data_IF_071468946291
#
_entry.id   IF_071468946291
#
_cell.length_a   1.000
_cell.length_b   1.000
_cell.length_c   1.000
_cell.angle_alpha   90.00
_cell.angle_beta   90.00
_cell.angle_gamma   90.00
#
_symmetry.space_group_name_H-M   'P 1'
#
loop_
_entity.id
_entity.type
_entity.pdbx_description
1 polymer ?
#
# COMPACT_ATOMS: atom_id res chain seq x y z
N UNK A 1 1.43 36.38 2.80
CA UNK A 1 2.20 35.09 3.13
C UNK A 1 2.38 34.44 1.86
N UNK A 2 3.49 33.69 1.47
CA UNK A 2 3.93 33.02 0.69
C UNK A 2 3.71 31.55 0.26
N UNK A 3 2.86 31.19 -0.31
CA UNK A 3 2.39 29.63 -0.35
C UNK A 3 3.56 28.88 -0.35
N UNK A 4 3.30 27.88 0.29
CA UNK A 4 4.61 26.77 0.44
C UNK A 4 3.82 25.85 -0.56
N UNK A 5 4.39 25.98 -1.90
CA UNK A 5 3.33 24.78 -2.45
C UNK A 5 4.04 23.25 -2.89
N UNK A 6 4.57 22.89 -1.35
CA UNK A 6 5.74 21.91 -1.77
C UNK A 6 4.80 20.48 -1.29
N UNK A 7 3.84 21.29 -0.59
CA UNK A 7 2.76 19.91 0.15
C UNK A 7 1.48 19.46 -1.07
N UNK A 8 1.30 20.67 -1.94
CA UNK A 8 -0.42 19.92 -2.42
C UNK A 8 0.24 20.34 -4.14
N UNK A 9 1.76 20.14 -4.20
CA UNK A 9 2.07 20.21 -5.57
C UNK A 9 1.73 19.16 -6.47
N UNK A 10 1.95 18.99 -7.46
CA UNK A 10 1.55 18.47 -8.93
C UNK A 10 2.96 17.18 -8.50
N UNK A 11 4.05 17.55 -8.36
CA UNK A 11 4.99 16.14 -8.13
C UNK A 11 4.41 15.69 -6.94
N UNK A 12 3.88 15.95 -5.96
CA UNK A 12 3.29 15.13 -4.85
C UNK A 12 2.07 13.67 -5.51
N UNK A 13 1.36 14.29 -6.73
CA UNK A 13 0.26 14.00 -7.38
C UNK A 13 1.23 12.73 -8.02
N UNK A 14 1.93 12.86 -8.98
CA UNK A 14 2.81 11.69 -9.65
C UNK A 14 3.47 11.08 -8.70
N UNK A 15 3.60 11.15 -7.21
CA UNK A 15 4.25 10.33 -6.53
C UNK A 15 3.19 9.09 -5.56
N UNK A 16 2.02 9.87 -6.05
CA UNK A 16 1.15 8.96 -5.46
C UNK A 16 0.81 7.83 -6.86
N UNK A 17 1.16 8.16 -8.13
CA UNK A 17 0.84 7.22 -8.82
C UNK A 17 1.12 5.16 -8.62
N UNK A 18 2.37 5.36 -7.93
CA UNK A 18 3.17 3.61 -7.75
C UNK A 18 1.51 3.05 -6.47
N UNK A 19 0.70 4.24 -5.96
CA UNK A 19 -0.25 4.37 -4.95
C UNK A 19 -1.46 3.18 -6.10
N UNK A 20 -1.77 3.87 -7.13
CA UNK A 20 -3.05 3.43 -7.54
C UNK A 20 -2.07 2.55 -8.39
N UNK A 21 -1.53 1.81 -8.68
CA UNK A 21 -0.69 0.46 -9.28
C UNK A 21 -1.69 -0.30 -8.20
N UNK A 22 -0.67 -0.06 -7.06
CA UNK A 22 -1.28 -0.89 -5.77
C UNK A 22 -2.79 -1.10 -5.40
N UNK A 23 -3.73 -0.25 -5.71
CA UNK A 23 -4.95 -0.23 -5.50
C UNK A 23 -5.89 -1.22 -7.05
N UNK A 24 -5.68 -0.69 -7.77
CA UNK A 24 -5.52 -1.77 -9.46
C UNK A 24 -5.52 -3.38 -9.01
N UNK A 25 -4.20 -3.34 -8.43
CA UNK A 25 -3.68 -4.49 -8.33
C UNK A 25 -4.71 -5.67 -7.41
N UNK A 26 -4.91 -4.62 -6.32
CA UNK A 26 -5.56 -5.08 -4.90
C UNK A 26 -7.12 -5.25 -5.15
N UNK A 27 -7.93 -4.39 -6.32
CA UNK A 27 -9.05 -4.83 -6.77
C UNK A 27 -8.96 -5.72 -7.73
N UNK A 28 -7.99 -5.80 -8.89
CA UNK A 28 -7.99 -6.57 -9.81
C UNK A 28 -8.34 -8.71 -8.52
N UNK A 29 -7.25 -8.49 -8.10
CA UNK A 29 -7.37 -9.79 -6.90
C UNK A 29 -8.21 -9.92 -6.32
N UNK A 30 -9.70 -8.73 -5.65
CA UNK A 30 -10.75 -9.56 -5.90
C UNK A 30 -11.40 -9.86 -6.58
N UNK A 31 -11.32 -9.22 -7.62
CA UNK A 31 -12.14 -9.54 -9.34
C UNK A 31 -11.73 -11.01 -9.57
N UNK A 32 -10.94 -11.18 -9.42
CA UNK A 32 -10.31 -12.72 -10.11
C UNK A 32 -10.43 -14.02 -9.03
N UNK A 33 -10.46 -13.70 -7.38
CA UNK A 33 -10.97 -14.27 -6.43
C UNK A 33 -12.75 -14.52 -6.10
N UNK A 34 -13.34 -13.71 -7.02
CA UNK A 34 -14.81 -13.73 -7.08
C UNK A 34 -14.98 -14.35 -8.38
N UNK A 35 -14.38 -14.58 -9.55
CA UNK A 35 -15.14 -14.87 -10.58
C UNK A 35 -15.39 -16.36 -10.64
N UNK A 36 -16.12 -16.73 -10.52
CA UNK A 36 -16.62 -18.31 -10.59
C UNK A 36 -16.37 -19.16 -11.39
N UNK A 37 -15.53 -18.54 -12.92
CA UNK A 37 -15.11 -19.86 -13.65
C UNK A 37 -14.06 -20.91 -13.37
N UNK A 38 -14.39 -21.95 -13.08
CA UNK A 38 -13.60 -23.29 -12.53
C UNK A 38 -12.48 -23.75 -13.52
N UNK A 39 -11.58 -22.44 -14.21
CA UNK A 39 -10.68 -23.16 -15.06
C UNK A 39 -9.44 -22.36 -14.92
N UNK A 40 -9.46 -20.58 -14.66
CA UNK A 40 -8.51 -19.88 -15.17
C UNK A 40 -7.54 -19.67 -14.17
N UNK A 41 -6.22 -20.51 -14.50
CA UNK A 41 -4.81 -20.47 -13.62
C UNK A 41 -4.61 -19.01 -13.21
N UNK A 42 -5.15 -18.19 -13.32
CA UNK A 42 -4.83 -16.59 -13.12
C UNK A 42 -4.92 -16.59 -11.80
N UNK A 43 -6.20 -16.66 -11.08
CA UNK A 43 -5.92 -16.54 -9.31
C UNK A 43 -4.47 -17.47 -8.91
N UNK A 44 -3.80 -18.44 -9.47
CA UNK A 44 -2.66 -18.84 -8.91
C UNK A 44 -1.61 -17.75 -8.82
N UNK A 45 -1.35 -16.49 -9.49
CA UNK A 45 -0.68 -16.00 -9.82
C UNK A 45 0.23 -15.20 -9.13
N UNK A 46 -0.62 -14.95 -7.64
CA UNK A 46 -0.51 -14.07 -5.98
C UNK A 46 -0.63 -15.73 -5.15
N UNK A 47 -1.21 -16.54 -4.98
CA UNK A 47 -1.37 -17.46 -4.05
C UNK A 47 0.13 -18.52 -4.08
N UNK A 48 1.01 -18.26 -3.26
CA UNK A 48 1.58 -19.22 -2.74
C UNK A 48 1.40 -20.91 -3.48
N UNK A 49 1.67 -21.24 -4.30
CA UNK A 49 2.01 -22.68 -4.81
C UNK A 49 3.01 -22.96 -4.35
N UNK A 50 3.33 -24.06 -3.19
CA UNK A 50 4.79 -24.86 -2.97
C UNK A 50 5.82 -24.37 -4.37
N UNK A 51 6.37 -23.70 -3.71
CA UNK A 51 6.94 -23.91 -5.08
C UNK A 51 7.68 -24.81 -5.83
N UNK A 52 7.85 -25.17 -6.96
CA UNK A 52 7.84 -26.19 -8.02
C UNK A 52 9.61 -26.15 -7.27
N UNK A 53 10.44 -25.69 -6.57
CA UNK A 53 11.48 -25.47 -6.17
C UNK A 53 11.61 -26.73 -4.53
N UNK A 54 10.63 -26.52 -4.10
CA UNK A 54 10.22 -27.56 -2.51
C UNK A 54 10.27 -28.81 -3.36
N UNK A 55 10.01 -28.74 -4.45
CA UNK A 55 9.60 -30.48 -4.88
C UNK A 55 11.10 -30.79 -5.82
N UNK A 56 11.63 -29.70 -6.66
CA UNK A 56 12.39 -30.43 -7.26
C UNK A 56 13.84 -28.88 -6.99
N UNK A 57 14.81 -29.13 -6.31
CA UNK A 57 15.82 -27.86 -6.36
C UNK A 57 16.24 -27.32 -7.36
N UNK A 58 16.46 -28.15 -8.33
CA UNK A 58 16.96 -27.54 -9.78
C UNK A 58 15.93 -27.00 -10.83
N UNK A 59 14.66 -27.56 -10.50
CA UNK A 59 13.31 -26.28 -11.24
C UNK A 59 13.47 -25.19 -10.90
N UNK A 60 14.14 -24.36 -12.58
CA UNK A 60 14.05 -22.79 -13.12
C UNK A 60 12.89 -22.44 -12.03
N UNK A 61 12.97 -21.29 -11.82
CA UNK A 61 11.63 -20.44 -11.08
C UNK A 61 10.86 -19.91 -12.84
N UNK A 62 9.80 -20.35 -12.61
CA UNK A 62 8.78 -19.86 -13.79
C UNK A 62 8.54 -18.36 -13.82
N UNK A 63 8.50 -17.90 -15.14
CA UNK A 63 8.25 -16.83 -14.85
C UNK A 63 7.01 -15.49 -14.65
N UNK A 64 5.82 -16.76 -13.70
CA UNK A 64 5.18 -16.11 -13.42
C UNK A 64 5.21 -16.11 -11.50
N UNK A 65 6.28 -17.19 -11.03
CA UNK A 65 7.13 -16.80 -9.52
C UNK A 65 8.04 -15.39 -9.61
N UNK A 66 8.37 -15.44 -10.57
CA UNK A 66 9.21 -13.57 -10.96
C UNK A 66 8.65 -12.74 -10.89
N UNK A 67 7.37 -12.82 -11.29
CA UNK A 67 6.59 -11.31 -11.55
C UNK A 67 6.01 -11.38 -10.18
N UNK A 68 5.66 -12.67 -9.43
CA UNK A 68 4.86 -12.58 -8.32
C UNK A 68 6.16 -11.68 -6.97
N UNK A 69 7.26 -12.50 -7.27
CA UNK A 69 8.28 -11.90 -5.87
C UNK A 69 8.58 -10.64 -6.60
N UNK A 70 8.66 -9.69 -7.71
CA UNK A 70 8.75 -8.57 -8.02
C UNK A 70 7.37 -7.72 -7.74
N UNK A 71 6.52 -8.10 -7.69
CA UNK A 71 4.86 -7.20 -7.37
C UNK A 71 4.91 -7.38 -5.95
N UNK A 72 5.85 -7.50 -5.26
CA UNK A 72 5.98 -8.47 -3.76
C UNK A 72 6.67 -7.45 -3.50
N UNK A 73 7.84 -7.02 -3.86
CA UNK A 73 8.72 -6.11 -3.44
C UNK A 73 8.31 -4.86 -4.02
N UNK A 74 7.78 -4.20 -5.08
CA UNK A 74 6.55 -3.47 -5.48
C UNK A 74 5.74 -2.96 -4.23
N UNK A 75 5.10 -3.52 -4.19
CA UNK A 75 3.90 -3.28 -3.10
C UNK A 75 4.89 -2.98 -1.71
N UNK A 76 5.42 -3.62 -1.13
CA UNK A 76 6.44 -3.42 0.31
C UNK A 76 7.16 -2.72 0.24
N UNK A 77 7.46 -2.36 -1.11
CA UNK A 77 8.44 -0.81 -1.30
C UNK A 77 7.68 0.17 -1.77
N UNK A 78 6.35 0.49 -2.05
CA UNK A 78 5.62 1.69 -2.11
C UNK A 78 5.11 1.95 -0.19
N UNK A 79 4.65 0.58 0.19
CA UNK A 79 3.85 0.89 1.57
C UNK A 79 5.57 1.18 2.55
N UNK A 80 6.31 1.08 2.27
CA UNK A 80 7.27 1.22 2.74
C UNK A 80 7.25 2.82 3.22
N UNK A 81 7.66 3.09 1.84
CA UNK A 81 7.94 4.71 1.59
C UNK A 81 6.15 5.78 1.46
N UNK A 82 5.58 5.26 1.82
CA UNK A 82 4.08 5.61 2.26
C UNK A 82 4.86 5.97 3.64
N UNK A 83 4.79 5.19 4.69
CA UNK A 83 5.29 5.09 6.04
C UNK A 83 6.15 6.28 5.99
N UNK A 84 7.00 6.62 5.41
CA UNK A 84 7.90 7.55 5.62
C UNK A 84 7.92 8.93 5.34
N UNK A 85 7.00 9.11 4.23
CA UNK A 85 6.27 9.82 3.22
C UNK A 85 4.88 10.58 4.63
N UNK A 86 3.76 9.67 5.39
CA UNK A 86 3.49 10.28 6.35
C UNK A 86 4.03 10.64 7.57
N UNK A 87 5.66 10.20 8.22
CA UNK A 87 6.28 10.72 9.48
C UNK A 87 6.74 11.83 8.91
N UNK A 88 7.37 12.18 7.57
CA UNK A 88 7.58 13.35 7.02
C UNK A 88 6.83 14.39 7.45
N UNK A 89 5.20 14.21 6.84
CA UNK A 89 4.19 15.32 7.15
C UNK A 89 3.98 15.25 8.70
N UNK A 90 4.14 14.42 9.98
CA UNK A 90 3.67 14.42 10.95
C UNK A 90 4.65 15.28 11.79
N UNK A 91 6.06 15.19 10.90
CA UNK A 91 7.20 15.94 11.65
C UNK A 91 7.02 17.65 11.06
N UNK A 92 6.82 17.57 10.02
CA UNK A 92 6.52 19.10 9.65
C UNK A 92 5.57 19.46 9.95
N UNK A 93 4.39 19.11 10.03
CA UNK A 93 3.26 19.79 11.32
C UNK A 93 3.77 19.67 12.98
N UNK A 94 4.58 19.18 13.42
CA UNK A 94 5.24 19.15 14.65
C UNK A 94 6.57 20.66 14.72
N UNK A 95 7.07 20.32 13.28
CA UNK A 95 8.66 21.43 13.81
C UNK A 95 8.04 22.41 12.74
N UNK A 96 6.99 22.64 11.79
CA UNK A 96 7.28 23.76 11.22
C UNK A 96 6.50 24.90 12.18
N UNK A 97 6.61 26.18 11.64
CA UNK A 97 6.00 27.67 12.18
C UNK A 97 4.32 27.33 11.62
N UNK A 98 3.67 26.43 12.81
CA UNK A 98 2.48 26.35 12.84
C UNK A 98 1.81 27.36 12.17
N UNK A 99 2.30 28.49 12.30
CA UNK A 99 1.15 30.01 11.64
C UNK A 99 1.65 29.87 9.82
N UNK A 100 2.74 29.44 9.38
CA UNK A 100 2.63 29.49 7.48
C UNK A 100 1.55 28.51 7.04
N UNK A 101 0.80 27.61 7.72
CA UNK A 101 0.29 26.29 6.67
C UNK A 101 -1.03 26.70 6.31
N UNK A 102 -1.68 26.76 5.37
CA UNK A 102 -3.12 27.20 5.31
C UNK A 102 -3.96 26.37 5.69
N UNK A 103 -5.50 26.30 5.74
CA UNK A 103 -6.12 25.07 5.96
C UNK A 103 -6.55 24.16 4.66
N UNK A 104 -6.08 24.71 3.23
CA UNK A 104 -6.02 23.92 2.31
C UNK A 104 -4.79 23.08 2.26
N UNK A 105 -3.96 23.70 2.54
CA UNK A 105 -2.18 22.61 2.59
C UNK A 105 -2.89 22.00 3.58
N UNK A 106 -3.10 21.90 4.78
CA UNK A 106 -3.08 21.09 5.92
C UNK A 106 -4.39 19.51 5.54
N UNK A 107 -5.66 20.25 4.98
CA UNK A 107 -6.56 19.41 4.42
C UNK A 107 -5.96 18.70 3.14
N UNK A 108 -5.36 18.58 2.33
CA UNK A 108 -4.60 18.51 1.06
C UNK A 108 -3.95 16.84 1.82
N UNK A 109 -2.98 17.39 2.60
CA UNK A 109 -1.97 16.75 3.23
C UNK A 109 -2.40 15.47 4.30
N UNK A 110 -3.92 15.85 5.24
CA UNK A 110 -4.73 14.48 5.89
C UNK A 110 -5.02 13.65 4.69
N UNK A 111 -5.48 14.74 3.63
CA UNK A 111 -6.35 13.32 2.49
C UNK A 111 -4.87 12.45 2.27
N UNK A 112 -3.67 13.29 1.92
CA UNK A 112 -2.46 12.02 1.17
C UNK A 112 -1.75 11.23 2.52
N UNK A 113 -2.21 11.35 3.71
CA UNK A 113 -1.84 10.62 4.59
C UNK A 113 -2.28 9.39 5.02
N UNK A 114 -3.97 9.66 4.80
CA UNK A 114 -5.09 9.09 4.63
C UNK A 114 -5.39 8.21 3.21
N UNK A 115 -4.54 8.34 2.11
CA UNK A 115 -3.89 7.84 1.16
C UNK A 115 -2.99 6.65 1.70
N UNK A 116 -2.00 7.29 2.01
CA UNK A 116 -0.92 6.64 2.60
C UNK A 116 -1.07 5.64 3.46
N UNK A 117 -2.46 5.54 4.35
CA UNK A 117 -2.42 5.01 5.07
C UNK A 117 -3.25 3.82 4.88
N UNK A 118 -4.13 3.80 3.69
CA UNK A 118 -4.74 3.04 3.01
C UNK A 118 -4.06 1.91 2.14
N UNK A 119 -2.82 2.44 1.85
CA UNK A 119 -1.22 1.78 1.16
C UNK A 119 -1.15 0.90 2.09
N UNK A 120 -0.75 1.23 3.37
CA UNK A 120 0.04 1.20 4.18
C UNK A 120 -1.11 -0.94 4.57
N UNK A 121 -2.31 -0.10 4.85
CA UNK A 121 -3.40 -1.22 5.13
C UNK A 121 -3.42 -2.39 3.69
N UNK A 122 -3.20 -2.27 2.43
CA UNK A 122 -3.49 -2.89 1.58
C UNK A 122 -2.65 -3.65 1.26
N UNK A 123 -1.23 -3.39 1.66
CA UNK A 123 -0.24 -3.53 1.75
C UNK A 123 -0.48 -4.94 2.54
N UNK A 124 -0.41 -4.78 3.66
CA UNK A 124 -0.51 -5.98 4.76
C UNK A 124 -1.56 -7.19 4.21
N UNK A 125 -2.57 -6.33 3.73
CA UNK A 125 -3.62 -7.62 3.02
C UNK A 125 -3.44 -8.22 1.79
N UNK A 126 -2.67 -7.77 0.88
CA UNK A 126 -2.33 -8.16 -0.22
C UNK A 126 -1.17 -9.44 -0.36
N UNK A 127 -0.15 -9.09 0.24
CA UNK A 127 1.44 -9.21 0.73
C UNK A 127 0.71 -10.77 1.35
N UNK A 128 0.69 -12.02 1.56
CA UNK A 128 0.35 -13.51 2.11
C UNK A 128 1.55 -13.56 2.83
N UNK A 129 3.11 -12.86 2.24
CA UNK A 129 4.34 -13.46 2.79
C UNK A 129 4.82 -11.85 3.61
N UNK A 130 3.72 -11.21 4.31
CA UNK A 130 4.06 -10.23 4.58
C UNK A 130 5.45 -10.42 5.98
N UNK A 131 5.07 -11.55 6.82
CA UNK A 131 5.90 -11.90 7.93
C UNK A 131 7.08 -13.20 7.61
N UNK A 132 7.10 -12.91 6.86
CA UNK A 132 8.64 -13.77 6.08
C UNK A 132 9.98 -13.09 6.36
N UNK A 133 10.23 -12.22 6.78
CA UNK A 133 11.08 -11.86 7.95
C UNK A 133 10.54 -10.98 8.98
N UNK A 134 10.49 -11.59 10.19
CA UNK A 134 9.84 -11.57 11.06
C UNK A 134 10.39 -9.68 11.57
N UNK A 135 11.67 -9.48 11.58
CA UNK A 135 11.93 -8.54 12.22
C UNK A 135 11.76 -6.92 11.51
N UNK A 136 12.08 -7.69 9.88
CA UNK A 136 11.50 -6.61 9.13
C UNK A 136 9.81 -6.05 9.23
N UNK A 137 9.10 -7.13 9.18
CA UNK A 137 7.82 -7.34 9.29
C UNK A 137 7.08 -6.46 10.89
N UNK A 138 8.12 -6.65 12.01
CA UNK A 138 8.22 -5.69 13.13
C UNK A 138 8.14 -4.72 12.73
N UNK A 139 9.03 -4.33 12.55
CA UNK A 139 9.52 -2.70 12.46
C UNK A 139 8.88 -1.94 11.99
N UNK A 140 8.15 -3.03 10.38
CA UNK A 140 7.15 -2.21 9.94
C UNK A 140 5.64 -1.52 10.42
N UNK A 141 5.37 -2.92 11.37
CA UNK A 141 4.17 -2.72 11.91
C UNK A 141 4.24 -1.36 12.96
N UNK A 142 5.57 -1.20 13.92
CA UNK A 142 5.74 -0.33 14.38
C UNK A 142 6.03 1.08 14.25
N UNK A 143 6.43 1.36 12.95
CA UNK A 143 6.23 2.27 12.11
C UNK A 143 4.84 2.58 11.44
N UNK A 144 3.94 1.46 11.40
CA UNK A 144 2.66 2.03 10.81
C UNK A 144 1.60 2.27 11.91
N UNK A 145 2.02 1.75 13.30
CA UNK A 145 1.06 2.01 14.18
C UNK A 145 1.60 2.90 14.78
N UNK A 146 2.44 3.68 14.57
CA UNK A 146 3.42 5.18 14.94
C UNK A 146 2.22 6.23 13.88
N UNK A 147 2.19 5.83 12.62
CA UNK A 147 1.53 6.48 11.46
C UNK A 147 0.69 6.63 11.82
N UNK A 148 -0.53 5.55 11.93
CA UNK A 148 -1.68 5.71 12.42
C UNK A 148 -1.99 6.11 13.39
N UNK A 149 -1.39 6.05 14.38
CA UNK A 149 -1.82 7.32 15.98
C UNK A 149 -1.32 8.61 15.35
N UNK A 150 0.11 9.05 14.96
CA UNK A 150 0.36 10.47 14.62
C UNK A 150 -1.21 11.40 13.84
N UNK A 151 -1.37 10.22 13.02
CA UNK A 151 -2.21 11.06 11.94
C UNK A 151 -3.57 11.14 13.01
N UNK A 152 -4.28 10.01 13.48
CA UNK A 152 -5.24 10.10 14.66
C UNK A 152 -4.95 11.14 15.62
N UNK A 153 -3.74 11.74 15.95
CA UNK A 153 -3.96 12.85 16.96
C UNK A 153 -3.80 13.89 16.19
N UNK A 154 -3.79 14.25 15.09
CA UNK A 154 -3.97 15.04 14.23
C UNK A 154 -5.52 15.17 13.75
N UNK A 155 -6.16 14.47 13.33
CA UNK A 155 -7.64 14.13 12.99
C UNK A 155 -8.13 14.39 13.85
N UNK A 156 -8.48 13.55 14.76
CA UNK A 156 -9.11 13.79 16.41
C UNK A 156 -9.47 15.07 16.90
N UNK A 157 -8.22 15.29 16.94
CA UNK A 157 -8.01 16.94 18.10
C UNK A 157 -9.16 17.75 17.34
N UNK A 158 -10.06 17.87 19.09
CA UNK A 158 -11.26 18.85 18.15
C UNK A 158 -11.60 19.88 18.06
N UNK A 159 -10.48 21.20 17.64
CA UNK A 159 -9.82 22.22 17.39
C UNK A 159 -8.88 21.74 15.99
N UNK A 160 -9.06 21.19 15.30
CA UNK A 160 -8.27 20.91 14.38
C UNK A 160 -8.68 21.45 12.62
N UNK A 161 -10.02 21.49 12.57
CA UNK A 161 -10.22 20.94 11.14
C UNK A 161 -11.13 21.90 10.59
N UNK A 162 -11.51 22.84 10.03
CA UNK A 162 -12.59 23.33 8.90
C UNK A 162 -12.48 22.43 8.07
N UNK A 163 -13.12 21.78 8.12
CA UNK A 163 -13.63 20.56 6.81
C UNK A 163 -13.82 20.69 5.48
N UNK A 164 -12.94 21.10 4.23
CA UNK A 164 -13.81 21.20 2.93
C UNK A 164 -14.49 20.25 2.56
N UNK A 165 -16.32 21.00 2.56
CA UNK A 165 -16.88 20.43 2.48
C UNK A 165 -17.34 20.00 1.37
N UNK A 166 -17.00 18.33 0.61
CA UNK A 166 -17.66 18.51 -0.47
C UNK A 166 -19.04 18.55 -0.94
N UNK A 167 -19.61 19.44 -2.39
CA UNK A 167 -20.87 20.01 -2.59
C UNK A 167 -21.52 21.03 -2.00
N UNK A 168 -20.63 21.81 -1.26
CA UNK A 168 -20.81 23.35 -1.71
C UNK A 168 -20.72 23.59 -2.66
N UNK A 169 -21.95 24.35 -3.16
CA UNK A 169 -21.63 25.28 -4.59
C UNK A 169 -20.64 26.44 -4.23
N UNK A 170 -19.65 25.86 -4.82
CA UNK A 170 -18.26 27.00 -4.66
C UNK A 170 -18.53 28.13 -5.20
N UNK A 171 -19.69 28.25 -6.51
CA UNK A 171 -20.44 29.07 -7.09
C UNK A 171 -21.53 29.96 -6.17
N UNK A 172 -21.66 29.97 -4.74
CA UNK A 172 -22.91 30.19 -4.36
C UNK A 172 -22.29 30.79 -2.75
N UNK A 173 -21.10 30.93 -2.28
CA UNK A 173 -20.76 31.61 -1.09
C UNK A 173 -19.51 32.41 -1.00
N UNK A 174 -19.60 33.11 -0.65
CA UNK A 174 -18.25 34.22 -0.64
C UNK A 174 -17.59 34.22 0.59
N UNK A 175 -18.24 33.10 1.59
CA UNK A 175 -17.61 32.81 3.13
C UNK A 175 -16.62 32.09 3.35
N UNK A 176 -17.00 30.63 2.46
CA UNK A 176 -16.23 29.31 1.93
C UNK A 176 -14.59 29.66 1.60
N UNK A 177 -14.46 30.75 0.91
CA UNK A 177 -14.06 30.81 0.09
C UNK A 177 -12.62 31.70 0.88
N UNK A 178 -12.71 32.24 2.03
CA UNK A 178 -11.61 33.15 3.29
C UNK A 178 -11.26 31.48 4.14
N UNK A 179 -12.37 30.99 4.25
CA UNK A 179 -12.06 30.11 5.24
C UNK A 179 -10.62 29.69 4.83
N UNK A 180 -10.70 28.87 3.79
CA UNK A 180 -10.45 27.58 3.42
C UNK A 180 -8.20 28.55 3.30
N UNK A 181 -8.36 29.85 3.24
CA UNK A 181 -7.18 30.57 2.74
C UNK A 181 -6.23 30.89 4.06
N UNK A 182 -7.48 30.41 5.46
CA UNK A 182 -6.75 31.10 6.48
C UNK A 182 -5.46 30.39 7.09
N UNK A 183 -4.52 30.51 7.73
CA UNK A 183 -3.15 29.91 8.68
C UNK A 183 -4.04 29.10 9.84
N UNK A 184 -4.47 27.86 9.30
CA UNK A 184 -5.36 26.93 10.34
C UNK A 184 -4.68 26.92 11.51
N UNK A 185 -3.25 26.52 11.31
CA UNK A 185 -2.15 26.08 12.07
C UNK A 185 -1.45 26.86 13.42
N UNK A 186 -1.84 28.63 13.13
CA UNK A 186 -2.50 29.02 14.19
C UNK A 186 -3.19 29.27 14.92
N UNK A 187 -4.20 28.81 14.50
CA UNK A 187 -5.53 28.43 15.15
C UNK A 187 -5.58 26.98 15.49
N UNK A 188 -4.73 26.32 15.88
CA UNK A 188 -4.17 24.91 16.60
C UNK A 188 -4.22 25.20 17.94
N UNK A 189 -3.56 26.58 18.27
CA UNK A 189 -3.33 26.98 19.39
C UNK A 189 -4.44 27.24 20.07
N UNK A 190 -4.93 26.55 21.00
CA UNK A 190 -6.02 26.54 22.26
C UNK A 190 -6.22 28.10 22.69
N UNK A 191 -5.00 28.53 22.83
CA UNK A 191 -5.22 30.14 23.33
C UNK A 191 -5.60 31.13 22.38
N UNK A 192 -5.01 31.09 20.90
CA UNK A 192 -5.17 31.95 20.24
C UNK A 192 -6.34 31.43 19.13
N UNK A 193 -7.51 30.19 19.65
CA UNK A 193 -8.45 29.71 18.52
C UNK A 193 -9.33 30.32 19.40
N UNK A 194 -9.46 30.37 20.56
CA UNK A 194 -10.64 31.12 21.48
C UNK A 194 -11.11 32.79 21.00
N UNK A 195 -9.41 33.99 21.27
CA UNK A 195 -9.41 35.03 20.91
C UNK A 195 -10.05 34.98 19.30
N UNK A 196 -9.37 33.91 18.14
CA UNK A 196 -9.82 34.11 16.68
C UNK A 196 -11.42 33.94 16.65
N UNK A 197 -12.32 33.27 17.59
CA UNK A 197 -13.95 32.44 17.38
C UNK A 197 -14.37 34.07 18.27
N UNK A 198 -13.88 34.35 19.13
CA UNK A 198 -14.50 35.54 19.82
C UNK A 198 -14.70 36.69 19.07
N UNK A 199 -12.96 37.02 17.92
CA UNK A 199 -12.89 38.03 16.99
C UNK A 199 -13.81 37.78 15.87
N UNK A 200 -13.95 36.49 15.56
CA UNK A 200 -14.73 36.37 14.48
C UNK A 200 -16.16 36.65 14.70
N UNK A 201 -16.81 35.79 15.98
CA UNK A 201 -18.07 36.21 16.40
C UNK A 201 -18.78 37.70 16.57
N UNK A 202 -17.51 38.45 16.97
CA UNK A 202 -17.54 39.89 17.21
C UNK A 202 -18.02 40.40 15.39
N UNK A 203 -16.72 39.97 14.72
CA UNK A 203 -16.83 40.94 13.55
C UNK A 203 -17.97 39.92 12.59
N UNK A 204 -18.91 39.53 12.83
CA UNK A 204 -19.70 38.85 12.08
C UNK A 204 -19.03 37.67 10.92
N UNK A 205 -17.75 37.66 11.03
CA UNK A 205 -17.18 36.84 9.59
C UNK A 205 -17.04 34.78 10.40
N UNK A 206 -17.65 34.42 9.36
CA UNK A 206 -17.56 33.01 9.33
C UNK A 206 -16.50 32.65 8.95
N UNK A 207 -15.74 32.34 9.79
CA UNK A 207 -14.10 31.69 9.57
C UNK A 207 -14.37 30.05 9.06
N UNK A 208 -15.73 29.25 8.93
CA UNK A 208 -15.74 28.52 8.48
C UNK A 208 -15.12 27.38 9.48
N UNK A 209 -15.19 27.49 10.59
CA UNK A 209 -14.81 26.43 12.00
C UNK A 209 -16.26 25.90 11.87
N UNK A 210 -16.14 24.78 11.23
CA UNK A 210 -17.21 23.61 11.18
C UNK A 210 -18.05 23.45 12.81
N UNK A 211 -19.18 23.22 12.69
CA UNK A 211 -20.15 23.20 14.11
C UNK A 211 -18.89 22.96 15.24
N UNK A 212 -18.88 23.18 16.23
CA UNK A 212 -18.60 22.56 17.25
C UNK A 212 -19.36 20.75 17.75
N UNK A 213 -18.72 19.90 17.34
CA UNK A 213 -19.08 18.94 17.46
C UNK A 213 -19.66 18.00 16.19
N UNK A 214 -18.87 18.64 14.74
CA UNK A 214 -19.28 17.92 13.54
C UNK A 214 -18.27 16.94 13.59
N UNK A 215 -19.15 15.97 12.88
CA UNK A 215 -17.96 14.52 12.81
C UNK A 215 -17.35 14.98 11.01
N UNK A 216 -16.46 15.76 10.68
CA UNK A 216 -15.95 15.25 9.43
C UNK A 216 -15.72 13.90 8.75
N UNK A 217 -16.12 13.70 7.73
CA UNK A 217 -15.90 12.55 7.10
C UNK A 217 -14.42 12.05 7.42
N UNK A 218 -13.37 12.39 7.45
CA UNK A 218 -12.16 12.29 7.26
C UNK A 218 -12.08 11.64 8.79
N UNK A 219 -12.19 11.80 9.71
CA UNK A 219 -12.75 10.71 10.77
C UNK A 219 -13.29 9.97 10.58
N UNK A 220 -14.38 9.53 10.13
CA UNK A 220 -15.54 8.64 10.00
C UNK A 220 -13.87 7.29 9.47
N UNK A 221 -13.78 8.31 7.92
CA UNK A 221 -12.48 7.15 7.12
C UNK A 221 -11.61 6.80 7.78
N UNK A 222 -10.93 7.85 8.42
CA UNK A 222 -9.94 7.10 9.62
C UNK A 222 -9.98 5.73 10.63
N UNK A 223 -11.42 5.96 11.45
CA UNK A 223 -11.67 4.80 12.22
C UNK A 223 -11.89 3.73 11.10
N UNK A 224 -12.84 3.51 9.87
CA UNK A 224 -12.53 2.28 8.93
C UNK A 224 -11.32 1.98 8.73
N UNK A 225 -10.53 3.30 8.50
CA UNK A 225 -8.64 2.53 8.30
C UNK A 225 -8.06 1.60 9.40
N UNK A 226 -8.32 2.44 10.27
CA UNK A 226 -7.94 2.30 11.99
C UNK A 226 -8.28 0.34 11.73
N UNK A 227 -9.74 0.44 12.06
CA UNK A 227 -10.36 -1.21 12.11
C UNK A 227 -9.97 -1.78 11.13
N UNK A 228 -9.79 -1.41 9.83
CA UNK A 228 -9.09 -2.25 8.62
C UNK A 228 -7.69 -2.81 8.76
N UNK A 229 -6.98 -1.49 9.17
CA UNK A 229 -5.88 -2.10 9.08
C UNK A 229 -5.17 -3.17 10.74
N UNK A 230 -6.22 -3.06 12.04
CA UNK A 230 -6.10 -3.89 13.13
C UNK A 230 -6.38 -5.53 12.47
N UNK A 231 -7.92 -5.94 11.56
CA UNK A 231 -8.18 -7.07 11.40
C UNK A 231 -7.58 -7.23 10.32
N UNK A 232 -6.70 -6.83 9.58
CA UNK A 232 -5.66 -6.98 8.49
C UNK A 232 -4.22 -7.92 9.18
N UNK A 233 -4.14 -7.07 10.56
CA UNK A 233 -3.15 -7.70 10.89
C UNK A 233 -3.25 -8.85 11.89
N UNK A 234 -4.73 -8.97 12.31
CA UNK A 234 -5.30 -9.73 13.20
C UNK A 234 -5.63 -11.30 12.60
N UNK A 235 -5.65 -11.21 11.31
CA UNK A 235 -6.11 -12.54 10.28
C UNK A 235 -4.80 -13.00 9.57
N UNK A 236 -3.43 -12.32 9.72
CA UNK A 236 -2.38 -13.10 9.58
C UNK A 236 -2.45 -14.26 10.51
N UNK A 237 -1.98 -13.89 11.48
CA UNK A 237 -1.85 -15.05 12.50
C UNK A 237 -2.57 -16.29 12.41
N UNK A 238 -3.76 -16.07 11.88
CA UNK A 238 -5.21 -17.13 12.15
C UNK A 238 -4.47 -17.76 10.88
N UNK A 239 -4.39 -17.09 9.77
CA UNK A 239 -3.88 -17.44 8.38
C UNK A 239 -2.60 -18.44 8.35
N UNK A 240 -1.78 -18.24 8.99
CA UNK A 240 -0.60 -18.81 9.09
C UNK A 240 -0.40 -20.13 10.01
N UNK A 241 -1.31 -20.00 10.89
CA UNK A 241 -1.74 -21.06 11.48
C UNK A 241 -2.51 -22.49 11.28
N UNK A 242 -4.09 -21.92 10.18
CA UNK A 242 -4.77 -22.76 9.78
C UNK A 242 -3.79 -23.11 8.44
N UNK A 243 -3.02 -22.21 7.85
CA UNK A 243 -2.21 -23.09 6.80
C UNK A 243 -1.43 -23.62 7.20
N UNK A 244 -0.83 -24.37 8.26
CA UNK A 244 0.21 -25.20 8.99
C UNK A 244 -0.71 -26.35 9.20
N UNK A 245 -1.73 -26.34 9.51
CA UNK A 245 -3.17 -27.50 9.74
C UNK A 245 -4.00 -28.19 8.96
N UNK A 246 -3.68 -27.34 7.77
CA UNK A 246 -4.74 -27.99 6.74
C UNK A 246 -3.92 -29.02 5.70
N UNK A 247 -3.80 -29.91 5.63
CA UNK A 247 -2.96 -31.22 4.58
C UNK A 247 -4.03 -31.34 3.70
N UNK A 248 -5.31 -31.49 4.08
CA UNK A 248 -6.61 -32.05 3.43
C UNK A 248 -7.67 -31.23 3.42
N UNK A 249 -7.78 -30.70 2.32
CA UNK A 249 -9.00 -29.72 1.55
C UNK A 249 -10.43 -30.27 2.05
N UNK A 250 -10.79 -29.49 3.27
CA UNK A 250 -12.24 -29.72 3.58
C UNK A 250 -12.98 -28.95 2.89
N UNK A 251 -14.22 -29.46 2.60
CA UNK A 251 -15.43 -28.78 1.88
C UNK A 251 -15.58 -27.05 2.32
N UNK A 252 -16.23 -26.22 1.52
CA UNK A 252 -16.09 -24.96 1.61
C UNK A 252 -17.30 -25.01 2.50
N UNK A 253 -17.12 -24.72 3.79
CA UNK A 253 -18.38 -24.42 5.04
C UNK A 253 -19.05 -22.77 3.98
N UNK A 254 -20.00 -22.30 4.43
CA UNK A 254 -20.59 -21.13 4.33
C UNK A 254 -20.01 -20.18 5.31
N UNK A 255 -19.74 -20.73 6.29
CA UNK A 255 -18.84 -19.68 7.37
C UNK A 255 -17.94 -19.23 7.23
N UNK A 256 -17.22 -19.79 6.12
CA UNK A 256 -16.20 -19.61 5.51
C UNK A 256 -15.89 -18.72 4.67
N UNK A 257 -16.81 -18.94 3.63
CA UNK A 257 -17.09 -18.27 2.62
C UNK A 257 -17.41 -16.76 3.19
N UNK A 258 -18.12 -16.19 3.82
CA UNK A 258 -18.81 -15.18 5.07
C UNK A 258 -17.46 -14.77 5.25
N UNK A 259 -17.02 -15.32 6.04
CA UNK A 259 -15.62 -14.57 6.81
C UNK A 259 -14.28 -14.00 5.17
N UNK A 260 -14.47 -15.23 4.42
CA UNK A 260 -13.73 -14.27 3.24
C UNK A 260 -14.57 -13.46 2.59
N UNK A 261 -15.29 -12.93 2.34
CA UNK A 261 -16.56 -12.21 2.17
C UNK A 261 -16.28 -11.05 2.79
N UNK A 262 -16.25 -10.66 4.13
CA UNK A 262 -15.80 -9.60 4.94
C UNK A 262 -14.34 -9.23 4.61
N UNK A 263 -14.20 -9.93 4.97
CA UNK A 263 -12.33 -9.92 4.31
C UNK A 263 -11.92 -8.85 3.30
N UNK A 264 -13.08 -9.24 1.80
CA UNK A 264 -12.42 -8.60 0.87
C UNK A 264 -13.02 -7.17 1.17
N UNK A 265 -13.94 -7.35 1.51
CA UNK A 265 -15.52 -5.84 1.49
C UNK A 265 -14.25 -4.98 2.74
N UNK A 266 -13.83 -5.30 3.74
CA UNK A 266 -13.87 -4.84 5.17
C UNK A 266 -12.15 -4.33 4.79
N UNK A 267 -11.13 -5.01 4.12
CA UNK A 267 -9.56 -5.00 4.38
C UNK A 267 -9.39 -3.95 3.15
N UNK A 268 -9.90 -4.76 2.02
CA UNK A 268 -9.25 -4.31 0.89
C UNK A 268 -10.53 -3.44 -0.06
N UNK A 269 -11.62 -3.71 0.46
CA UNK A 269 -12.79 -2.58 -0.40
C UNK A 269 -13.08 -1.12 0.36
N UNK A 270 -12.57 -1.08 1.78
CA UNK A 270 -12.50 0.01 2.64
C UNK A 270 -11.65 0.69 2.17
N UNK A 271 -10.16 0.49 2.03
CA UNK A 271 -9.16 1.23 2.15
C UNK A 271 -8.94 1.92 0.61
N UNK A 272 -9.37 0.54 -0.45
CA UNK A 272 -9.16 1.80 -1.40
C UNK A 272 -10.26 2.61 -2.33
N UNK A 273 -11.59 2.37 -1.22
CA UNK A 273 -12.81 3.19 -1.63
C UNK A 273 -12.11 4.83 -1.06
N UNK A 274 -11.68 4.34 0.43
CA UNK A 274 -10.88 5.85 1.28
C UNK A 274 -10.31 6.31 0.49
N UNK A 275 -9.36 5.79 -0.11
CA UNK A 275 -8.21 6.43 -0.91
C UNK A 275 -8.30 7.17 -1.96
N UNK A 276 -9.17 6.53 -2.65
CA UNK A 276 -10.29 6.95 -4.33
C UNK A 276 -10.74 8.40 -3.49
N UNK A 277 -11.87 8.12 -2.99
CA UNK A 277 -12.31 9.44 -2.19
C UNK A 277 -11.40 10.79 -2.03
N UNK A 278 -10.51 10.08 -0.87
CA UNK A 278 -9.26 11.10 -0.66
C UNK A 278 -8.74 11.59 -1.92
N UNK A 279 -8.60 10.67 -3.02
CA UNK A 279 -8.25 11.19 -3.94
C UNK A 279 -8.57 12.14 -5.05
N UNK A 280 -9.96 12.15 -5.20
CA UNK A 280 -10.88 12.76 -5.84
C UNK A 280 -10.95 14.44 -5.09
N UNK A 281 -10.90 13.77 -3.67
CA UNK A 281 -10.99 15.46 -2.94
C UNK A 281 -10.05 16.23 -3.28
N UNK A 282 -8.88 15.50 -3.18
CA UNK A 282 -7.35 16.67 -3.22
C UNK A 282 -7.57 17.22 -4.63
N UNK A 283 -8.15 16.39 -5.66
CA UNK A 283 -8.44 16.75 -7.08
C UNK A 283 -9.40 18.23 -7.09
N UNK A 284 -10.51 17.90 -6.95
CA UNK A 284 -11.14 18.72 -6.59
C UNK A 284 -11.05 19.95 -6.09
N UNK A 285 -10.14 20.14 -4.62
CA UNK A 285 -9.21 21.18 -3.85
C UNK A 285 -8.45 21.66 -4.54
N UNK A 286 -7.33 20.96 -5.62
CA UNK A 286 -6.23 21.85 -6.26
C UNK A 286 -6.99 22.67 -7.43
N UNK A 287 -8.30 21.97 -8.48
CA UNK A 287 -8.78 22.50 -9.35
C UNK A 287 -9.25 23.59 -8.97
N UNK A 288 -10.13 23.79 -7.42
CA UNK A 288 -10.97 25.25 -6.94
C UNK A 288 -9.09 26.11 -7.01
N UNK A 289 -8.69 25.66 -6.17
CA UNK A 289 -7.24 26.31 -5.61
C UNK A 289 -6.90 27.69 -6.93
N UNK A 290 -6.06 26.43 -8.15
CA UNK A 290 -6.14 26.70 -9.42
C UNK A 290 -7.28 28.10 -10.00
N UNK A 291 -8.51 27.52 -9.94
CA UNK A 291 -9.26 28.70 -10.89
C UNK A 291 -9.89 30.02 -9.87
N UNK A 292 -9.83 29.71 -8.71
CA UNK A 292 -10.21 31.10 -7.52
C UNK A 292 -9.22 32.01 -7.63
N UNK A 293 -8.43 32.23 -8.48
CA UNK A 293 -7.11 33.44 -8.42
C UNK A 293 -6.51 33.77 -7.12
N UNK A 294 -5.83 32.62 -6.38
CA UNK A 294 -5.88 32.91 -5.07
C UNK A 294 -4.10 32.61 -4.96
N UNK A 295 -3.45 31.72 -5.90
CA UNK A 295 -1.95 31.57 -6.17
C UNK A 295 -2.07 32.92 -6.97
N UNK A 296 -0.72 33.36 -6.72
CA UNK A 296 -0.09 34.30 -7.89
C UNK A 296 0.26 33.58 -9.09
N UNK A 297 0.18 33.96 -10.05
CA UNK A 297 0.65 33.75 -11.26
C UNK A 297 2.17 34.21 -11.56
N UNK A 298 2.87 32.96 -12.11
CA UNK A 298 2.59 31.34 -12.18
C UNK A 298 2.41 30.89 -10.92
N UNK A 299 1.16 29.87 -11.21
CA UNK A 299 0.96 29.17 -9.89
C UNK A 299 2.24 28.28 -9.68
N UNK A 300 2.55 28.20 -8.36
CA UNK A 300 3.58 27.51 -7.34
C UNK A 300 3.15 26.32 -7.46
N UNK A 301 2.10 25.90 -7.29
CA UNK A 301 1.66 24.75 -7.04
C UNK A 301 1.93 23.80 -8.15
N UNK A 302 1.91 24.58 -9.98
CA UNK A 302 2.22 23.55 -10.98
C UNK A 302 3.62 23.40 -11.37
N UNK A 303 4.42 23.99 -10.43
CA UNK A 303 5.47 23.68 -10.92
C UNK A 303 6.64 22.93 -9.75
N UNK A 304 7.08 21.90 -10.90
CA UNK A 304 7.40 20.49 -10.65
C UNK A 304 8.75 20.48 -9.43
N UNK A 305 9.65 21.79 -9.58
CA UNK A 305 10.67 22.02 -8.91
C UNK A 305 10.77 22.45 -7.50
N UNK A 306 9.70 22.32 -6.57
CA UNK A 306 9.56 22.24 -5.37
C UNK A 306 10.01 21.34 -4.61
N UNK A 307 11.55 21.78 -3.41
CA UNK A 307 11.42 20.97 -2.92
C UNK A 307 11.43 19.33 -2.06
N UNK A 308 9.79 20.18 -2.05
CA UNK A 308 8.83 18.75 -1.07
C UNK A 308 8.49 17.72 -2.56
N UNK A 309 8.42 18.75 -3.65
CA UNK A 309 7.79 17.71 -4.72
C UNK A 309 9.08 16.80 -5.24
N UNK A 310 9.99 17.22 -4.72
CA UNK A 310 11.41 16.44 -5.43
C UNK A 310 11.60 15.27 -4.66
N UNK A 311 11.65 15.76 -3.10
CA UNK A 311 11.72 14.83 -2.13
C UNK A 311 10.76 13.81 -2.41
N UNK A 312 9.10 13.73 -3.24
CA UNK A 312 7.85 12.85 -3.21
C UNK A 312 8.40 11.82 -4.77
N UNK A 313 9.06 12.76 -5.81
CA UNK A 313 9.47 11.99 -6.81
C UNK A 313 10.74 11.10 -6.44
N UNK A 314 11.86 11.31 -5.47
CA UNK A 314 12.99 10.73 -5.54
C UNK A 314 13.07 9.66 -4.68
N UNK A 315 11.76 9.81 -3.63
CA UNK A 315 11.55 8.70 -2.83
C UNK A 315 10.58 7.05 -3.99
N UNK A 316 9.52 8.10 -4.98
CA UNK A 316 9.53 6.63 -5.96
C UNK A 316 10.11 6.38 -7.17
N UNK A 317 11.40 7.40 -7.29
CA UNK A 317 12.35 6.47 -8.08
C UNK A 317 13.53 5.75 -7.14
N UNK A 318 13.52 5.74 -5.83
CA UNK A 318 14.29 4.82 -5.10
C UNK A 318 13.48 3.79 -4.63
N UNK A 319 11.96 3.37 -4.68
CA UNK A 319 10.76 2.03 -4.92
C UNK A 319 10.77 1.86 -6.60
N UNK A 320 11.19 2.26 -7.74
CA UNK A 320 11.77 1.65 -9.23
C UNK A 320 12.69 1.37 -8.85
N UNK A 321 13.94 1.91 -8.62
CA UNK A 321 15.03 1.36 -8.31
C UNK A 321 15.41 0.10 -7.59
N UNK A 322 14.71 0.13 -6.40
CA UNK A 322 15.16 -1.59 -5.71
C UNK A 322 14.13 -2.43 -6.41
N UNK A 323 13.10 -2.00 -6.84
CA UNK A 323 12.26 -2.98 -7.88
C UNK A 323 13.23 -3.64 -9.38
N UNK A 324 13.78 -2.50 -9.65
CA UNK A 324 14.49 -2.83 -10.58
C UNK A 324 15.95 -3.70 -10.96
N UNK A 325 16.65 -3.13 -9.16
CA UNK A 325 17.80 -3.79 -8.74
C UNK A 325 17.78 -5.45 -7.78
N UNK A 326 16.17 -5.72 -7.44
CA UNK A 326 16.08 -6.74 -7.02
C UNK A 326 15.40 -7.74 -8.03
N UNK A 327 15.10 -7.06 -9.53
CA UNK A 327 14.93 -7.96 -10.61
C UNK A 327 15.98 -8.10 -11.75
N UNK A 328 17.07 -7.62 -11.45
CA UNK A 328 18.56 -7.70 -11.86
C UNK A 328 19.11 -8.74 -11.23
N UNK A 329 19.42 -8.84 -10.03
CA UNK A 329 20.02 -9.34 -9.07
C UNK A 329 19.58 -10.86 -9.35
N UNK A 330 18.57 -11.03 -9.61
CA UNK A 330 17.50 -12.38 -9.86
C UNK A 330 18.39 -12.76 -11.21
N UNK A 331 17.97 -12.22 -12.06
CA UNK A 331 18.13 -12.47 -13.32
C UNK A 331 19.62 -13.08 -13.42
N UNK A 332 21.01 -12.15 -12.28
CA UNK A 332 22.59 -12.65 -12.38
C UNK A 332 22.32 -13.61 -11.87
N UNK A 333 21.50 -14.12 -10.56
CA UNK A 333 21.91 -15.53 -10.23
C UNK A 333 21.30 -16.76 -10.89
N UNK A 334 20.34 -16.20 -11.95
CA UNK A 334 19.77 -17.18 -12.59
C UNK A 334 21.11 -17.62 -13.67
N UNK A 335 21.52 -16.33 -14.20
CA UNK A 335 22.79 -16.58 -15.21
C UNK A 335 24.25 -17.13 -14.68
N UNK A 336 24.31 -17.12 -13.30
CA UNK A 336 25.43 -18.17 -12.76
C UNK A 336 25.37 -19.07 -12.20
N UNK A 337 23.90 -19.89 -12.05
CA UNK A 337 23.43 -21.17 -12.11
C UNK A 337 23.34 -21.99 -13.08
N UNK A 338 22.91 -21.23 -14.96
CA UNK A 338 23.46 -21.75 -15.92
C UNK A 338 24.90 -22.08 -15.95
N UNK A 339 25.59 -20.91 -15.92
CA UNK A 339 27.44 -21.50 -15.89
C UNK A 339 26.97 -22.24 -15.48
N UNK A 340 27.29 -22.50 -14.03
CA UNK A 340 27.56 -23.26 -13.08
C UNK A 340 27.05 -24.61 -13.76
N UNK A 341 26.06 -24.94 -13.83
CA UNK A 341 24.98 -26.35 -14.30
C UNK A 341 26.08 -26.80 -15.89
N UNK A 342 26.03 -25.53 -16.61
CA UNK A 342 27.29 -25.92 -17.57
C UNK A 342 28.15 -26.64 -17.47
N UNK A 343 29.35 -26.17 -16.51
CA UNK A 343 30.66 -26.79 -16.30
C UNK A 343 30.35 -27.95 -15.64
N UNK A 344 29.25 -28.38 -15.22
CA UNK A 344 29.16 -29.55 -14.73
C UNK A 344 29.07 -30.87 -15.47
N UNK A 345 28.15 -30.05 -16.50
CA UNK A 345 27.69 -31.29 -17.88
C UNK A 345 28.80 -31.17 -18.84
N UNK A 346 29.62 -30.61 -18.81
CA UNK A 346 30.63 -30.54 -19.88
C UNK A 346 31.56 -31.21 -19.18
N UNK A 347 31.64 -31.46 -17.89
CA UNK A 347 32.83 -32.23 -16.96
C UNK A 347 32.29 -33.88 -16.91
N UNK A 348 30.89 -34.02 -16.73
CA UNK A 348 30.47 -35.64 -16.87
C UNK A 348 30.21 -35.73 -18.17
N UNK A 349 30.19 -35.07 -19.52
CA UNK A 349 30.66 -35.34 -20.22
C UNK A 349 31.86 -35.90 -21.37
N UNK A 350 32.75 -35.37 -20.51
CA UNK A 350 34.03 -35.67 -20.69
C UNK A 350 35.14 -37.06 -20.03
N UNK A 351 34.28 -37.21 -19.02
CA UNK A 351 34.47 -38.69 -18.65
C UNK A 351 33.59 -39.76 -19.26
N UNK A 352 32.59 -39.79 -19.87
CA UNK A 352 31.96 -40.45 -20.65
C UNK A 352 32.67 -41.09 -22.09
N UNK A 353 33.85 -41.01 -21.66
CA UNK A 353 34.72 -41.84 -22.69
C UNK A 353 33.92 -43.28 -22.99
N UNK A 354 33.66 -43.72 -24.01
CA UNK A 354 32.57 -45.09 -24.00
C UNK A 354 34.10 -46.03 -23.28
N UNK A 355 33.80 -46.34 -22.41
CA UNK A 355 34.53 -47.68 -21.76
C UNK A 355 33.94 -48.69 -22.40
N UNK A 356 34.76 -49.61 -23.10
CA UNK A 356 34.42 -50.72 -23.63
C UNK A 356 33.87 -51.47 -22.66
N UNK A 357 32.79 -51.56 -22.03
CA UNK A 357 32.02 -52.16 -21.25
C UNK A 357 32.10 -53.90 -21.95
N UNK A 358 32.80 -54.89 -21.86
CA UNK A 358 33.01 -55.98 -22.19
C UNK A 358 32.14 -56.94 -21.68
N UNK A 359 31.23 -57.55 -22.64
CA UNK A 359 29.77 -58.35 -22.86
C UNK A 359 30.46 -59.78 -21.70
N UNK A 360 30.11 -59.71 -20.61
CA UNK A 360 29.80 -60.73 -19.43
C UNK A 360 28.90 -61.14 -18.98
N UNK A 361 27.98 -61.71 -19.86
CA UNK A 361 26.64 -61.96 -19.64
C UNK A 361 26.35 -62.13 -18.16
N UNK A 362 25.49 -61.70 -17.41
CA UNK A 362 24.34 -62.26 -16.42
C UNK A 362 23.13 -62.51 -16.77
N UNK A 363 23.18 -63.63 -17.25
CA UNK A 363 21.65 -64.41 -16.72
C UNK A 363 21.01 -64.45 -15.62
N UNK A 364 20.00 -63.47 -15.22
CA UNK A 364 19.09 -63.13 -14.46
C UNK A 364 17.84 -63.88 -14.85
N UNK A 365 17.96 -64.97 -14.18
CA UNK A 365 16.51 -65.96 -14.39
C UNK A 365 15.06 -65.30 -13.90
N UNK A 366 14.26 -66.10 -14.34
CA UNK A 366 13.20 -65.71 -14.22
C UNK A 366 12.46 -66.03 -12.99
N UNK A 367 11.34 -65.60 -12.42
CA UNK A 367 10.31 -65.89 -10.93
C UNK A 367 10.68 -64.93 -9.90
N UNK A 368 10.01 -64.02 -9.89
CA UNK A 368 8.53 -63.99 -8.91
C UNK A 368 7.73 -63.69 -9.40
N UNK A 369 6.58 -64.46 -8.45
CA UNK A 369 5.20 -64.18 -8.70
C UNK A 369 4.84 -62.75 -7.61
N UNK A 370 3.23 -62.58 -8.52
CA UNK A 370 2.42 -61.78 -7.44
C UNK A 370 1.84 -62.45 -6.56
N UNK A 371 1.92 -61.42 -5.14
CA UNK A 371 1.08 -61.76 -4.55
C UNK A 371 0.09 -61.17 -3.89
N UNK A 372 -1.24 -61.35 -4.30
CA UNK A 372 -2.14 -60.57 -3.81
C UNK A 372 -2.70 -60.85 -2.41
N UNK A 373 -2.75 -60.03 -1.36
CA UNK A 373 -3.05 -60.25 -0.08
C UNK A 373 -4.04 -58.88 0.43
N UNK A 374 -5.02 -58.94 -0.21
CA UNK A 374 -6.33 -57.70 0.08
C UNK A 374 -6.27 -58.63 1.92
N UNK A 375 -6.83 -57.85 2.67
CA UNK A 375 -7.14 -58.54 4.36
C UNK A 375 -7.99 -56.76 5.11
N UNK A 376 -9.26 -57.38 5.33
CA UNK A 376 -10.43 -56.25 5.29
C UNK A 376 -9.79 -55.08 6.08
#
# INVERSE_FOLDING_TARGET
>A
MEPQPGIAGIGVWWAMLPFFIVVVLALFFVCVEYWPSGKSNICGMLRDKPSRIALDPNAEPGWGDKLRAAGRTFVLGVADTQTIFVGGFLLGFAGQGKCNLTSYHFSASVSQMMIALSVITLSVAVVRTYWRNPLAAALRLVLSVGAFIGVGITILRKHNYAPFELGTDLNKGSTIRRAVLLPVACLLETNLRSVTETQARDNLADLGFGEPGAWPFERYFFWVLAVAFLVAHALIPIRYYRSRRRRAPKPRSTIRGLVTCVYWVVVLGAPALTAILCWVRVYIMRKWVDTSGWMKSPNTEMTIWDSGQLIAMGIAITVLMNVLTEAFERKKKEAKKESEDGGYKQLVSRDRSPMHMNDRGYNRGANRPFNTSRAR
#
